data_IF_697595202536
#
_entry.id   IF_697595202536
#
_cell.length_a   1.000
_cell.length_b   1.000
_cell.length_c   1.000
_cell.angle_alpha   90.00
_cell.angle_beta   90.00
_cell.angle_gamma   90.00
#
_symmetry.space_group_name_H-M   'P 1'
#
loop_
_entity.id
_entity.type
_entity.pdbx_description
1 polymer ?
#
# COMPACT_ATOMS: atom_id res chain seq x y z
N UNK A 1 8.78 -3.09 19.16
CA UNK A 1 9.82 -2.12 18.27
C UNK A 1 9.53 -2.81 16.48
N UNK A 2 10.45 -4.17 16.30
CA UNK A 2 10.27 -4.67 15.13
C UNK A 2 9.18 -5.16 14.51
N UNK A 3 8.28 -4.97 15.07
CA UNK A 3 7.04 -4.99 14.07
C UNK A 3 6.46 -3.93 13.49
N UNK A 4 6.60 -2.84 14.07
CA UNK A 4 6.87 -1.21 13.17
C UNK A 4 8.02 -1.54 12.42
N UNK A 5 9.36 -1.58 12.26
CA UNK A 5 9.98 -1.86 11.33
C UNK A 5 9.53 -2.70 10.36
N UNK A 6 9.06 -3.57 10.60
CA UNK A 6 8.75 -4.88 9.00
C UNK A 6 7.78 -4.30 8.65
N UNK A 7 6.69 -3.69 8.54
CA UNK A 7 5.58 -3.14 8.46
C UNK A 7 5.87 -1.57 7.53
N UNK A 8 7.36 -0.71 7.74
CA UNK A 8 7.60 0.13 7.28
C UNK A 8 8.55 -0.23 6.27
N UNK A 9 9.45 -1.66 6.20
CA UNK A 9 10.14 -2.24 5.43
C UNK A 9 9.25 -2.71 4.40
N UNK A 10 8.19 -3.35 4.42
CA UNK A 10 7.08 -3.54 3.64
C UNK A 10 6.48 -2.33 2.61
N UNK A 11 6.35 -1.17 3.27
CA UNK A 11 6.22 0.09 2.75
C UNK A 11 4.40 -0.25 3.19
N UNK A 12 3.81 -0.48 4.27
CA UNK A 12 2.44 -0.46 5.09
C UNK A 12 2.73 0.25 6.30
N UNK A 13 1.95 0.41 6.70
CA UNK A 13 1.13 0.42 8.50
C UNK A 13 -0.30 0.27 8.73
N UNK A 14 -0.39 -0.72 9.48
CA UNK A 14 -1.93 -1.19 10.00
C UNK A 14 -2.44 -0.02 11.13
N UNK A 15 -3.49 0.79 10.16
CA UNK A 15 -4.39 1.43 11.50
C UNK A 15 -4.92 0.51 12.39
N UNK A 16 -4.82 0.43 13.87
CA UNK A 16 -5.51 -0.45 14.45
C UNK A 16 -7.01 -0.17 14.93
N UNK A 17 -7.13 -1.60 15.29
CA UNK A 17 -8.53 -1.81 15.26
C UNK A 17 -9.43 -1.03 14.22
N UNK A 18 -8.75 -1.35 13.04
CA UNK A 18 -9.94 -0.79 11.43
C UNK A 18 -9.37 -1.88 10.55
N UNK A 19 -9.80 -1.82 9.03
CA UNK A 19 -8.92 -2.82 8.02
C UNK A 19 -7.98 -2.27 7.41
N UNK A 20 -8.09 -0.73 7.83
CA UNK A 20 -7.05 -0.07 6.96
C UNK A 20 -5.42 -0.11 7.26
N UNK A 21 -4.66 -0.51 5.63
CA UNK A 21 -3.34 -0.24 6.27
C UNK A 21 -2.94 1.24 5.15
N UNK A 22 -2.13 2.00 5.76
CA UNK A 22 -1.93 3.00 5.16
C UNK A 22 -0.46 2.57 4.22
N UNK A 23 -0.37 3.19 3.37
CA UNK A 23 0.61 2.81 2.25
C UNK A 23 1.95 4.29 2.01
N UNK A 24 3.14 3.56 2.47
CA UNK A 24 4.21 3.93 2.22
C UNK A 24 5.24 3.90 1.27
N UNK A 25 6.72 4.30 1.41
CA UNK A 25 7.30 4.03 0.58
C UNK A 25 7.71 2.46 0.80
N UNK A 26 8.10 2.02 0.08
CA UNK A 26 8.28 0.44 0.24
C UNK A 26 10.20 0.05 0.41
N UNK A 27 10.85 -0.57 1.36
CA UNK A 27 11.68 -0.83 1.23
C UNK A 27 12.16 -1.84 0.43
N UNK A 28 11.28 -2.60 0.02
CA UNK A 28 11.56 -4.09 -0.83
C UNK A 28 11.10 -4.08 -2.06
N UNK A 29 11.82 -4.79 -3.32
CA UNK A 29 11.42 -4.70 -4.59
C UNK A 29 10.08 -5.51 -4.88
N UNK A 30 9.63 -6.70 -3.82
CA UNK A 30 9.08 -8.19 -3.96
C UNK A 30 8.91 -8.19 -2.82
N UNK A 31 7.56 -8.46 -2.28
CA UNK A 31 7.59 -10.15 -1.01
C UNK A 31 6.43 -10.83 -0.84
N UNK A 32 6.12 -11.60 -0.52
CA UNK A 32 5.00 -12.57 -0.25
C UNK A 32 4.36 -12.54 1.02
N UNK A 33 2.99 -12.11 1.40
CA UNK A 33 2.22 -12.28 2.73
C UNK A 33 1.45 -13.69 2.61
N UNK A 34 2.09 -14.83 2.97
CA UNK A 34 1.31 -16.15 3.17
C UNK A 34 0.24 -15.80 3.99
N UNK A 35 -1.05 -16.59 3.87
CA UNK A 35 -2.05 -16.20 5.49
C UNK A 35 -2.46 -17.88 5.61
N UNK A 36 -1.60 -18.42 6.34
CA UNK A 36 -1.88 -19.91 6.73
C UNK A 36 -3.07 -20.37 7.13
N UNK A 37 -4.17 -19.11 7.85
CA UNK A 37 -5.39 -19.60 8.10
C UNK A 37 -6.52 -19.51 7.09
N UNK A 38 -6.01 -18.76 5.98
CA UNK A 38 -6.76 -18.60 4.54
C UNK A 38 -6.12 -19.35 3.60
N UNK A 39 -5.25 -20.04 3.67
CA UNK A 39 -4.67 -20.63 2.72
C UNK A 39 -4.47 -20.08 1.38
N UNK A 40 -3.83 -18.32 1.27
CA UNK A 40 -3.99 -17.65 0.32
C UNK A 40 -2.67 -16.75 0.62
N UNK A 41 -2.13 -16.28 -0.81
CA UNK A 41 -1.04 -15.25 -0.63
C UNK A 41 -1.05 -14.41 -1.92
N UNK A 42 -0.78 -13.07 -0.83
CA UNK A 42 -0.66 -11.70 -1.56
C UNK A 42 0.84 -11.70 -1.88
N UNK A 43 1.17 -11.21 -3.05
CA UNK A 43 2.35 -10.80 -3.56
C UNK A 43 2.57 -9.05 -3.47
N UNK A 44 2.93 -8.19 -2.73
CA UNK A 44 3.62 -7.24 -3.67
C UNK A 44 5.00 -7.04 -3.93
N UNK A 45 4.49 -6.08 -5.24
CA UNK A 45 5.46 -5.94 -6.25
C UNK A 45 5.61 -4.42 -6.40
N UNK A 46 6.76 -3.82 -6.12
CA UNK A 46 7.13 -2.15 -6.10
C UNK A 46 8.25 -2.44 -7.80
N UNK A 47 7.04 -1.27 -8.36
CA UNK A 47 7.89 -0.71 -9.97
C UNK A 47 8.53 0.20 -9.43
N UNK A 48 10.09 0.41 -10.29
CA UNK A 48 10.63 1.43 -10.46
C UNK A 48 11.30 1.59 -9.10
N UNK A 49 11.31 0.34 -8.44
CA UNK A 49 12.07 0.33 -7.52
C UNK A 49 13.70 0.43 -7.60
N UNK A 50 14.16 1.68 -6.70
CA UNK A 50 16.31 1.95 -6.56
C UNK A 50 16.48 1.44 -5.79
N UNK A 51 17.28 0.59 -5.37
CA UNK A 51 18.37 0.74 -3.80
C UNK A 51 19.00 1.56 -3.76
N UNK A 52 19.19 3.14 -4.31
CA UNK A 52 19.54 4.73 -4.50
C UNK A 52 18.40 4.96 -3.29
N UNK A 53 16.76 4.51 -3.18
CA UNK A 53 16.35 5.04 -2.58
C UNK A 53 16.29 4.97 -0.88
N UNK A 54 17.02 3.44 -0.50
CA UNK A 54 17.65 3.20 0.47
C UNK A 54 18.52 3.86 1.85
N UNK A 55 18.81 5.27 0.65
CA UNK A 55 20.05 5.87 1.40
C UNK A 55 19.60 7.11 1.89
N UNK A 56 20.10 7.36 2.79
CA UNK A 56 20.03 8.79 3.44
C UNK A 56 20.94 9.89 3.38
N UNK A 57 20.87 11.31 2.84
CA UNK A 57 19.97 11.75 1.98
C UNK A 57 19.95 10.61 0.65
N UNK A 58 17.90 10.91 0.21
CA UNK A 58 18.16 10.08 -1.06
C UNK A 58 18.21 10.74 -2.11
N UNK A 59 19.21 10.06 -3.50
CA UNK A 59 19.81 10.85 -4.13
C UNK A 59 18.41 11.51 -5.16
N UNK A 60 18.99 12.34 -5.65
CA UNK A 60 18.08 13.40 -6.65
C UNK A 60 17.74 12.43 -7.84
N UNK A 61 16.23 12.21 -8.28
CA UNK A 61 16.15 11.44 -9.50
C UNK A 61 15.76 10.37 -9.16
N UNK A 62 16.14 9.49 -8.02
CA UNK A 62 15.77 8.86 -7.33
C UNK A 62 14.00 7.97 -7.15
N UNK A 63 13.63 6.95 -7.95
CA UNK A 63 11.94 6.79 -7.64
C UNK A 63 11.71 6.35 -5.81
N UNK A 64 11.17 6.91 -4.96
CA UNK A 64 10.80 6.55 -3.88
C UNK A 64 9.41 7.13 -3.52
N UNK A 65 8.95 7.86 -4.13
CA UNK A 65 7.15 8.29 -3.92
C UNK A 65 6.50 7.74 -4.53
N UNK A 66 5.15 7.48 -3.91
CA UNK A 66 4.02 6.34 -4.55
C UNK A 66 3.24 6.96 -5.50
N UNK A 67 3.29 6.98 -6.71
CA UNK A 67 2.52 7.60 -7.71
C UNK A 67 1.43 6.36 -8.22
N UNK A 68 1.46 5.26 -8.03
CA UNK A 68 0.02 4.88 -8.06
C UNK A 68 -0.02 3.31 -7.40
N UNK A 69 -1.22 2.70 -7.24
CA UNK A 69 -1.14 1.29 -6.60
C UNK A 69 -2.15 0.82 -7.70
N UNK A 70 -2.09 -0.67 -8.16
CA UNK A 70 -2.98 -1.34 -8.85
C UNK A 70 -2.86 -2.83 -7.90
N UNK A 71 -4.20 -2.99 -8.35
CA UNK A 71 -4.45 -4.25 -7.43
C UNK A 71 -4.84 -5.18 -8.65
N UNK A 72 -4.44 -6.43 -8.84
CA UNK A 72 -4.97 -7.73 -10.28
C UNK A 72 -4.60 -6.70 -11.56
N UNK A 73 -3.31 -5.65 -11.61
CA UNK A 73 -3.41 -5.10 -12.86
C UNK A 73 -4.76 -3.90 -12.47
N UNK A 74 -5.38 -3.84 -11.90
CA UNK A 74 -6.62 -2.43 -12.04
C UNK A 74 -5.93 -1.33 -11.16
N UNK A 75 -6.27 -0.37 -11.31
CA UNK A 75 -5.93 1.49 -10.51
C UNK A 75 -6.93 1.20 -9.68
N UNK A 76 -6.06 1.42 -8.48
CA UNK A 76 -7.10 1.27 -6.82
C UNK A 76 -7.35 3.15 -7.31
N UNK A 77 -8.34 3.28 -6.27
CA UNK A 77 -9.13 4.60 -6.31
C UNK A 77 -8.70 5.55 -5.64
N UNK A 78 -7.35 4.84 -4.60
CA UNK A 78 -6.47 5.83 -4.16
C UNK A 78 -4.97 5.48 -4.04
N UNK A 79 -3.93 6.14 -3.47
CA UNK A 79 -2.70 5.50 -3.08
C UNK A 79 -2.56 5.12 -1.41
N UNK A 80 -3.59 6.20 -1.04
CA UNK A 80 -2.94 6.07 0.39
C UNK A 80 -3.22 4.99 1.56
N UNK A 81 -4.64 4.25 1.40
CA UNK A 81 -4.66 3.20 1.93
C UNK A 81 -5.05 1.81 1.01
N UNK A 82 -5.08 0.89 1.49
CA UNK A 82 -5.17 -0.51 1.38
C UNK A 82 -6.29 -0.82 1.82
N UNK A 83 -7.51 -1.81 1.86
CA UNK A 83 -8.36 -2.67 2.83
C UNK A 83 -8.17 -4.03 2.84
N UNK A 84 -7.60 -4.13 4.36
CA UNK A 84 -7.31 -5.63 4.60
C UNK A 84 -8.43 -6.52 3.89
N UNK A 85 -9.55 -6.46 3.88
CA UNK A 85 -10.55 -7.60 3.66
C UNK A 85 -10.49 -7.65 1.64
N UNK A 86 -10.22 -6.58 1.08
CA UNK A 86 -10.30 -6.73 -0.27
C UNK A 86 -8.46 -7.46 -0.46
N UNK A 87 -7.69 -6.82 0.33
CA UNK A 87 -5.94 -7.53 -0.44
C UNK A 87 -5.46 -8.49 0.12
N UNK A 88 -6.06 -8.73 1.55
CA UNK A 88 -5.59 -9.64 2.47
C UNK A 88 -6.21 -11.02 2.72
N UNK A 89 -7.82 -10.67 2.22
CA UNK A 89 -8.31 -11.83 2.52
C UNK A 89 -8.82 -12.73 1.51
N UNK A 90 -8.13 -12.24 0.64
CA UNK A 90 -8.78 -13.02 -1.46
C UNK A 90 -7.55 -13.58 -1.87
N UNK A 91 -6.20 -12.70 -1.28
CA UNK A 91 -4.94 -13.16 -2.20
C UNK A 91 -4.66 -12.32 -3.67
N UNK A 92 -3.62 -12.47 -4.01
CA UNK A 92 -3.20 -11.92 -5.04
C UNK A 92 -2.05 -11.00 -5.44
N UNK A 93 -1.66 -10.09 -6.33
CA UNK A 93 -0.70 -9.34 -6.78
C UNK A 93 -1.25 -7.85 -6.33
N UNK A 94 -0.54 -7.42 -5.28
CA UNK A 94 -0.58 -5.59 -5.17
C UNK A 94 0.72 -4.93 -6.09
N UNK A 95 0.49 -3.82 -7.07
CA UNK A 95 1.75 -3.22 -7.74
C UNK A 95 1.87 -2.14 -6.68
N UNK A 96 2.48 -1.22 -6.66
CA UNK A 96 2.86 0.05 -6.38
C UNK A 96 3.87 0.44 -6.70
N UNK A 97 3.66 1.63 -7.60
CA UNK A 97 4.10 2.28 -8.48
C UNK A 97 4.99 3.34 -8.27
N UNK A 98 6.05 3.75 -8.13
CA UNK A 98 6.79 4.33 -7.68
C UNK A 98 7.13 5.53 -8.74
N UNK A 99 7.98 6.89 -8.05
CA UNK A 99 8.15 7.87 -9.27
C UNK A 99 9.25 8.70 -8.24
N UNK A 100 9.96 9.48 -9.29
CA UNK A 100 10.86 10.36 -8.67
C UNK A 100 10.62 11.81 -8.58
N UNK A 101 9.45 11.72 -9.35
CA UNK A 101 8.75 13.53 -8.87
C UNK A 101 7.39 13.16 -7.84
N UNK A 102 8.09 14.02 -6.53
CA UNK A 102 7.21 14.46 -5.57
C UNK A 102 5.86 14.90 -5.92
N UNK A 103 5.63 15.85 -7.06
CA UNK A 103 4.44 16.88 -7.58
C UNK A 103 3.06 15.34 -8.02
N UNK A 104 4.12 14.51 -8.72
CA UNK A 104 3.10 13.47 -9.22
C UNK A 104 2.10 12.78 -7.83
N UNK A 105 3.37 12.75 -6.79
CA UNK A 105 3.47 12.05 -6.02
C UNK A 105 1.75 12.29 -4.57
N UNK A 106 2.00 13.72 -5.12
CA UNK A 106 1.34 14.72 -4.13
C UNK A 106 -0.58 14.00 -3.39
N UNK A 107 -1.38 13.99 -2.47
CA UNK A 107 -1.84 13.54 -1.76
C UNK A 107 -2.11 12.02 -2.22
N UNK A 108 -3.45 11.50 -2.31
CA UNK A 108 -3.77 10.76 -2.05
C UNK A 108 -4.15 9.84 -3.57
N UNK A 109 -4.54 10.37 -4.38
CA UNK A 109 -5.05 10.48 -6.16
C UNK A 109 -6.88 9.88 -6.14
N UNK A 110 -7.35 10.21 -4.76
CA UNK A 110 -8.80 9.89 -4.66
C UNK A 110 -9.01 9.93 -2.84
N UNK A 111 -10.25 9.07 -2.61
CA UNK A 111 -10.21 9.20 -1.05
C UNK A 111 -9.21 9.15 -0.19
N UNK A 112 -8.97 9.94 0.66
CA UNK A 112 -7.90 9.77 2.11
C UNK A 112 -8.64 8.89 2.91
N UNK A 113 -7.62 8.42 3.94
CA UNK A 113 -7.84 7.26 4.58
C UNK A 113 -9.12 7.69 5.90
N UNK A 114 -9.83 7.13 6.67
CA UNK A 114 -10.92 7.37 7.23
C UNK A 114 -10.82 7.82 8.34
N UNK A 115 -11.48 8.33 8.99
CA UNK A 115 -11.54 9.29 10.09
C UNK A 115 -12.99 9.16 10.77
N UNK A 116 -12.59 9.16 12.35
CA UNK A 116 -14.17 9.16 13.36
C UNK A 116 -14.69 10.33 13.11
N UNK A 117 -14.20 11.44 12.69
CA UNK A 117 -14.90 12.60 12.70
C UNK A 117 -15.57 12.74 10.85
N UNK A 118 -15.21 11.80 10.03
CA UNK A 118 -15.93 11.54 8.84
C UNK A 118 -16.98 10.55 8.44
N UNK A 119 -17.46 10.03 9.53
CA UNK A 119 -18.26 8.98 9.98
C UNK A 119 -17.80 7.40 10.23
N UNK A 120 -16.41 7.69 10.90
CA UNK A 120 -15.35 6.00 11.08
C UNK A 120 -15.55 5.23 10.02
N UNK A 121 -14.38 3.79 10.37
CA UNK A 121 -13.91 3.07 9.41
C UNK A 121 -14.90 1.77 9.07
N UNK A 122 -16.24 2.35 8.66
CA UNK A 122 -17.48 1.93 8.33
C UNK A 122 -17.59 1.74 6.63
N UNK A 123 -16.28 2.68 6.03
CA UNK A 123 -17.35 3.21 4.87
C UNK A 123 -16.68 2.88 3.24
N UNK A 124 -15.60 1.78 3.33
CA UNK A 124 -15.67 1.15 2.38
C UNK A 124 -16.76 0.44 1.81
N UNK A 125 -17.29 1.10 0.64
CA UNK A 125 -18.07 0.52 -0.23
C UNK A 125 -17.11 -0.05 -1.16
N UNK A 126 -16.86 -1.42 -1.20
CA UNK A 126 -16.25 -2.41 -2.02
C UNK A 126 -16.03 -2.14 -3.40
N UNK A 127 -15.51 -1.77 -3.86
CA UNK A 127 -15.38 -1.64 -5.77
C UNK A 127 -15.98 -3.29 -6.44
N UNK A 128 -15.78 -4.02 -5.40
CA UNK A 128 -16.21 -5.36 -6.07
C UNK A 128 -17.74 -5.97 -5.27
N UNK A 129 -18.60 -6.64 -6.64
CA UNK A 129 -19.90 -6.95 -5.65
C UNK A 129 -19.86 -7.98 -4.91
N UNK A 130 -20.65 -7.85 -4.01
CA UNK A 130 -20.62 -9.21 -3.44
C UNK A 130 -21.38 -10.01 -3.80
N UNK A 131 -20.55 -11.37 -4.05
CA UNK A 131 -21.29 -12.85 -4.28
C UNK A 131 -22.24 -13.14 -3.08
#
# INVERSE_FOLDING_TARGET
>A
MATLLIFHLLGLYPVPSTTQYLILSPWLPRYTIHNPYLGISTTVKTTHFSQASLKHPIPSGTAAYVHEVRWNGEKLQTRCFLDFREVFRVGGELEIILTSDKRQAEGCDGPRPDSLSTGGFNYFKSKFPKS
#
